data_IF_410731466416
#
_entry.id   IF_410731466416
#
_cell.length_a   1.000
_cell.length_b   1.000
_cell.length_c   1.000
_cell.angle_alpha   90.00
_cell.angle_beta   90.00
_cell.angle_gamma   90.00
#
_symmetry.space_group_name_H-M   'P 1'
#
loop_
_entity.id
_entity.type
_entity.pdbx_description
1 polymer ?
#
# COMPACT_ATOMS: atom_id res chain seq x y z
N UNK A 1 -9.88 66.74 -18.69
CA UNK A 1 -11.42 66.45 -19.03
C UNK A 1 -11.46 65.44 -19.66
N UNK A 2 -11.79 64.45 -19.95
CA UNK A 2 -12.17 63.53 -21.20
C UNK A 2 -11.53 63.70 -22.00
N UNK A 3 -11.35 62.86 -23.13
CA UNK A 3 -11.76 61.04 -22.88
C UNK A 3 -11.17 59.75 -23.40
N UNK A 4 -10.94 58.71 -22.99
CA UNK A 4 -10.13 57.33 -23.48
C UNK A 4 -11.24 57.36 -24.87
N UNK A 5 -9.78 56.37 -25.68
CA UNK A 5 -10.59 55.31 -26.56
C UNK A 5 -9.63 54.81 -27.23
N UNK A 6 -9.59 53.52 -27.00
CA UNK A 6 -8.98 52.31 -27.70
C UNK A 6 -7.32 51.94 -27.84
N UNK A 7 -6.72 51.00 -26.97
CA UNK A 7 -6.04 49.95 -27.62
C UNK A 7 -6.45 48.91 -28.24
N UNK A 8 -7.39 48.50 -28.92
CA UNK A 8 -7.77 47.46 -29.97
C UNK A 8 -7.18 46.91 -31.05
N UNK A 9 -5.79 47.34 -31.15
CA UNK A 9 -5.03 46.84 -32.21
C UNK A 9 -3.76 45.87 -31.82
N UNK A 10 -3.87 45.50 -30.76
CA UNK A 10 -2.97 44.42 -30.49
C UNK A 10 -2.67 43.31 -29.94
N UNK A 11 -4.00 43.04 -29.66
CA UNK A 11 -4.54 41.77 -29.17
C UNK A 11 -5.26 40.44 -30.39
N UNK A 12 -5.11 41.32 -31.49
CA UNK A 12 -5.23 39.91 -32.72
C UNK A 12 -3.92 38.85 -33.16
N UNK A 13 -2.56 39.73 -32.49
CA UNK A 13 -1.47 38.79 -33.47
C UNK A 13 -0.92 38.42 -32.22
N UNK A 14 -1.19 37.50 -31.15
CA UNK A 14 -0.69 36.71 -30.31
C UNK A 14 -1.46 35.83 -29.93
N UNK A 15 -2.11 34.95 -30.55
CA UNK A 15 -3.01 33.89 -31.14
C UNK A 15 -2.74 32.36 -31.87
N UNK A 16 -1.57 32.86 -32.36
CA UNK A 16 -0.99 31.36 -33.53
C UNK A 16 0.60 30.92 -33.22
N UNK A 17 1.09 30.98 -32.31
CA UNK A 17 2.44 30.14 -32.05
C UNK A 17 2.28 29.19 -30.80
N UNK A 18 1.58 29.78 -29.79
CA UNK A 18 1.79 27.70 -29.11
C UNK A 18 0.74 26.59 -29.72
N UNK A 19 1.10 26.48 -30.83
CA UNK A 19 0.97 25.24 -31.38
C UNK A 19 1.92 24.12 -31.10
N UNK A 20 2.48 24.21 -30.14
CA UNK A 20 3.70 22.84 -29.97
C UNK A 20 3.29 22.21 -27.95
N UNK A 21 2.76 20.98 -28.25
CA UNK A 21 2.31 20.38 -27.20
C UNK A 21 2.30 20.55 -25.69
N UNK A 22 1.08 20.62 -25.30
CA UNK A 22 0.63 20.31 -24.21
C UNK A 22 -0.85 19.18 -24.28
N UNK A 23 -0.31 17.78 -25.20
CA UNK A 23 -1.22 16.77 -25.00
C UNK A 23 -1.00 16.44 -23.64
N UNK A 24 -1.95 16.98 -23.01
CA UNK A 24 -2.22 16.00 -21.29
C UNK A 24 -2.64 14.47 -21.55
N UNK A 25 -2.27 13.65 -21.38
CA UNK A 25 -2.87 12.38 -21.29
C UNK A 25 -3.12 12.47 -19.60
N UNK A 26 -4.20 12.14 -19.82
CA UNK A 26 -4.72 12.33 -18.61
C UNK A 26 -4.75 10.74 -18.44
N UNK A 27 -3.86 10.53 -17.54
CA UNK A 27 -3.46 9.24 -16.47
C UNK A 27 -4.36 9.35 -15.78
N UNK A 28 -6.02 9.36 -15.86
CA UNK A 28 -6.60 9.09 -14.81
C UNK A 28 -6.31 7.29 -14.08
N UNK A 29 -5.57 7.38 -13.38
CA UNK A 29 -5.22 6.04 -12.31
C UNK A 29 -6.41 6.08 -11.82
N UNK A 30 -7.36 5.43 -12.06
CA UNK A 30 -8.91 5.48 -10.91
C UNK A 30 -8.60 4.46 -9.75
N UNK A 31 -8.44 5.69 -9.01
CA UNK A 31 -8.08 5.07 -7.17
C UNK A 31 -9.35 4.54 -7.28
N UNK A 32 -10.10 3.14 -6.74
CA UNK A 32 -11.24 2.90 -5.98
C UNK A 32 -12.46 3.82 -5.53
N UNK A 33 -13.50 3.31 -6.20
CA UNK A 33 -14.55 4.51 -5.53
C UNK A 33 -14.65 4.06 -4.32
N UNK A 34 -14.82 4.82 -3.07
CA UNK A 34 -15.46 4.35 -1.74
C UNK A 34 -17.03 4.13 -1.72
N UNK A 35 -16.80 2.88 -1.52
CA UNK A 35 -18.84 2.76 -1.15
C UNK A 35 -18.93 2.73 0.04
N UNK A 36 -19.82 3.91 0.44
CA UNK A 36 -19.67 4.28 1.86
C UNK A 36 -20.21 3.69 2.73
N UNK A 37 -20.53 2.17 2.45
CA UNK A 37 -21.14 1.20 3.73
C UNK A 37 -20.48 0.14 3.34
N UNK A 38 -19.13 0.42 3.03
CA UNK A 38 -18.06 -1.04 3.31
C UNK A 38 -17.02 -0.96 4.61
N UNK A 39 -17.12 -2.45 4.83
CA UNK A 39 -16.28 -2.55 6.18
C UNK A 39 -14.85 -2.22 5.41
N UNK A 40 -13.79 -1.34 5.75
CA UNK A 40 -12.76 -1.92 5.57
C UNK A 40 -11.59 -2.94 5.88
N UNK A 41 -10.96 -3.35 4.83
CA UNK A 41 -10.10 -4.46 5.41
C UNK A 41 -8.64 -4.00 6.14
N UNK A 42 -7.50 -5.06 6.58
CA UNK A 42 -6.67 -4.22 7.04
C UNK A 42 -5.65 -3.64 5.40
N UNK A 43 -6.32 -4.45 4.51
CA UNK A 43 -5.99 -3.76 2.98
C UNK A 43 -6.11 -2.35 2.38
N UNK A 44 -7.49 -1.88 3.10
CA UNK A 44 -7.59 -1.02 2.62
C UNK A 44 -7.08 0.21 3.89
N UNK A 45 -6.77 -0.26 5.17
CA UNK A 45 -5.81 0.28 6.15
C UNK A 45 -4.34 0.64 5.33
N UNK A 46 -3.93 -0.30 4.67
CA UNK A 46 -2.33 -0.31 4.37
C UNK A 46 -2.30 0.10 2.55
N UNK A 47 -3.57 0.67 2.01
CA UNK A 47 -3.53 0.73 0.57
C UNK A 47 -3.72 2.33 0.88
N UNK A 48 -4.11 3.27 1.81
CA UNK A 48 -4.42 4.66 1.89
C UNK A 48 -3.15 5.59 2.00
N UNK A 49 -2.02 4.75 1.91
CA UNK A 49 -0.87 5.86 1.88
C UNK A 49 0.07 4.94 0.88
N UNK A 50 0.58 5.77 0.51
CA UNK A 50 1.61 5.87 -0.63
C UNK A 50 2.91 5.00 -0.77
N UNK A 51 2.77 4.85 1.01
CA UNK A 51 3.91 4.26 1.70
C UNK A 51 3.88 4.16 3.29
N UNK A 52 3.79 3.14 3.49
CA UNK A 52 3.61 2.68 4.85
C UNK A 52 4.63 1.92 5.22
N UNK A 53 5.42 1.92 6.67
CA UNK A 53 6.07 1.30 6.92
C UNK A 53 5.57 0.52 8.21
N UNK A 54 6.21 -0.88 7.90
CA UNK A 54 4.88 -2.28 9.05
C UNK A 54 6.62 -3.11 9.69
N UNK A 55 6.84 -3.18 10.24
CA UNK A 55 7.45 -3.39 11.39
C UNK A 55 6.82 -5.31 11.52
N UNK A 56 7.73 -6.70 11.06
CA UNK A 56 7.49 -8.13 11.08
C UNK A 56 8.80 -8.05 12.78
N UNK A 57 8.10 -8.66 13.76
CA UNK A 57 9.04 -9.40 14.90
C UNK A 57 8.42 -10.60 14.95
N UNK A 58 9.41 -11.21 14.67
CA UNK A 58 9.22 -12.78 15.03
C UNK A 58 10.98 -13.44 15.57
N UNK A 59 10.75 -14.52 15.68
CA UNK A 59 12.05 -15.29 15.95
C UNK A 59 12.47 -15.93 14.39
N UNK A 60 13.76 -15.34 14.29
CA UNK A 60 13.54 -15.60 12.60
C UNK A 60 14.78 -16.50 12.22
N UNK A 61 15.60 -17.24 13.92
CA UNK A 61 16.21 -18.26 14.00
C UNK A 61 15.46 -19.34 13.63
N UNK A 62 14.18 -19.59 14.81
CA UNK A 62 13.31 -20.62 14.10
C UNK A 62 12.77 -21.20 13.24
N UNK A 63 12.38 -19.60 11.91
CA UNK A 63 12.54 -19.25 10.71
C UNK A 63 13.43 -20.71 10.34
N UNK A 64 14.57 -20.01 9.58
CA UNK A 64 15.51 -20.15 9.20
C UNK A 64 15.99 -21.14 9.58
N UNK A 65 15.90 -22.19 10.38
CA UNK A 65 16.17 -23.49 10.51
C UNK A 65 15.22 -24.34 10.33
N UNK A 66 13.83 -23.87 10.35
CA UNK A 66 12.62 -24.75 10.14
C UNK A 66 11.70 -24.20 8.53
N UNK A 67 12.82 -23.44 7.81
CA UNK A 67 11.99 -23.25 6.56
C UNK A 67 11.56 -23.83 5.83
N UNK A 68 12.11 -25.49 5.68
CA UNK A 68 11.78 -26.11 4.83
C UNK A 68 10.11 -26.64 5.02
N UNK A 69 9.70 -26.22 6.60
CA UNK A 69 8.73 -27.13 7.00
C UNK A 69 7.85 -25.84 7.04
N UNK A 70 6.76 -26.19 7.22
CA UNK A 70 5.57 -25.24 7.11
C UNK A 70 4.58 -24.51 8.17
N UNK A 71 5.43 -24.62 9.36
CA UNK A 71 5.39 -24.44 10.54
C UNK A 71 5.01 -22.81 10.73
N UNK A 72 3.55 -22.81 11.81
CA UNK A 72 3.04 -21.49 11.92
C UNK A 72 4.12 -21.24 13.21
N UNK A 73 4.61 -20.25 13.47
CA UNK A 73 5.33 -19.58 14.73
C UNK A 73 4.76 -18.06 14.88
N UNK A 74 4.62 -17.64 15.85
CA UNK A 74 3.80 -16.57 16.61
C UNK A 74 5.22 -15.55 15.90
N UNK A 75 4.16 -14.43 15.41
CA UNK A 75 4.90 -13.17 15.59
C UNK A 75 3.92 -11.39 15.95
N UNK A 76 4.28 -10.42 15.45
CA UNK A 76 3.95 -9.23 16.33
C UNK A 76 3.86 -8.50 14.74
N UNK A 77 2.48 -7.68 14.08
CA UNK A 77 2.77 -6.83 12.73
C UNK A 77 2.65 -5.35 13.64
N UNK A 78 3.60 -4.40 13.84
CA UNK A 78 3.31 -3.16 13.92
C UNK A 78 3.50 -2.05 12.83
N UNK A 79 2.90 -0.78 13.13
CA UNK A 79 2.99 0.15 12.03
C UNK A 79 2.31 1.73 13.27
N UNK A 80 2.54 2.62 12.67
CA UNK A 80 2.04 4.08 13.26
C UNK A 80 1.05 4.15 12.37
N UNK A 81 -0.07 4.90 12.99
CA UNK A 81 -1.30 4.91 12.15
C UNK A 81 -1.42 6.59 11.64
N UNK A 82 -2.70 7.19 11.28
CA UNK A 82 -2.15 8.53 10.68
C UNK A 82 -2.45 9.86 11.92
N UNK A 83 -2.63 9.00 13.11
CA UNK A 83 -2.36 9.77 14.31
C UNK A 83 -1.59 9.77 15.32
N UNK A 84 -0.28 9.02 14.83
CA UNK A 84 1.15 8.95 15.00
C UNK A 84 0.84 7.66 16.48
N UNK A 85 -0.02 7.23 16.96
CA UNK A 85 -0.44 5.86 17.42
C UNK A 85 0.79 4.63 17.04
N UNK A 86 0.74 4.21 17.37
CA UNK A 86 1.96 2.46 17.25
C UNK A 86 0.55 1.22 17.76
N UNK A 87 0.32 1.06 16.49
CA UNK A 87 -0.30 -0.17 16.28
C UNK A 87 0.10 -1.23 16.41
N UNK A 88 0.06 -2.44 17.07
CA UNK A 88 0.62 -3.66 16.87
C UNK A 88 -0.63 -4.83 17.08
N UNK A 89 -0.55 -5.76 15.90
CA UNK A 89 -1.49 -7.02 16.24
C UNK A 89 -0.48 -8.38 16.19
N UNK A 90 -0.81 -9.08 17.09
CA UNK A 90 -0.35 -10.65 17.20
C UNK A 90 -1.01 -11.58 16.03
N UNK A 91 -0.27 -11.92 15.20
CA UNK A 91 -0.33 -12.74 14.34
C UNK A 91 0.47 -14.06 14.30
N UNK A 92 0.37 -14.98 13.09
CA UNK A 92 1.11 -15.68 12.72
C UNK A 92 1.80 -15.84 11.56
N UNK A 93 3.19 -16.55 11.53
CA UNK A 93 3.90 -17.14 10.21
C UNK A 93 3.96 -18.08 9.71
N UNK A 94 3.86 -18.45 8.27
CA UNK A 94 4.55 -19.46 7.77
C UNK A 94 5.71 -19.42 6.83
N UNK A 95 6.69 -20.42 5.99
CA UNK A 95 7.43 -20.20 5.24
C UNK A 95 6.16 -20.37 3.81
N UNK A 96 6.45 -19.49 2.77
CA UNK A 96 5.66 -19.67 1.77
C UNK A 96 6.42 -20.44 0.43
N UNK A 97 6.20 -21.22 -0.04
CA UNK A 97 6.08 -22.09 -1.51
C UNK A 97 6.34 -23.16 -1.25
N UNK A 98 6.73 -23.87 -1.83
CA UNK A 98 7.32 -25.61 -2.11
C UNK A 98 9.02 -25.16 -1.94
N UNK A 99 9.28 -24.58 -3.44
CA UNK A 99 10.72 -24.67 -3.99
C UNK A 99 11.06 -22.75 -3.18
N UNK A 100 10.80 -21.92 -3.36
CA UNK A 100 11.24 -20.88 -2.90
C UNK A 100 11.84 -20.99 -1.20
N UNK A 101 10.83 -21.89 -0.25
CA UNK A 101 11.44 -22.55 1.29
C UNK A 101 12.79 -23.49 1.14
N UNK A 102 13.05 -23.70 -0.11
CA UNK A 102 14.42 -24.77 -0.21
C UNK A 102 15.61 -24.21 -0.88
N UNK A 103 15.42 -23.21 -1.48
CA UNK A 103 15.96 -22.50 -2.14
C UNK A 103 16.81 -20.74 -1.50
N UNK A 104 15.79 -20.12 -1.14
CA UNK A 104 16.55 -18.59 -0.28
C UNK A 104 16.29 -19.26 1.31
N UNK A 105 18.13 -18.44 1.29
CA UNK A 105 17.76 -18.29 2.81
C UNK A 105 16.83 -17.51 3.40
N UNK A 106 16.15 -16.42 2.91
CA UNK A 106 15.13 -15.78 3.46
C UNK A 106 13.84 -16.49 2.67
N UNK A 107 13.03 -16.77 3.38
CA UNK A 107 12.02 -17.98 2.65
C UNK A 107 11.29 -16.47 2.25
N UNK A 108 10.04 -16.49 1.64
CA UNK A 108 8.78 -15.11 1.79
C UNK A 108 8.36 -15.63 2.25
N UNK A 109 7.08 -14.97 3.42
CA UNK A 109 6.30 -15.39 4.33
C UNK A 109 4.70 -15.31 3.97
N UNK A 110 3.86 -16.24 4.52
CA UNK A 110 2.32 -16.37 4.76
C UNK A 110 2.12 -15.59 6.13
N UNK A 111 1.58 -14.11 6.08
CA UNK A 111 1.07 -13.74 7.11
C UNK A 111 -0.03 -14.13 7.54
N UNK A 112 -0.40 -14.81 8.98
CA UNK A 112 -2.32 -15.10 9.41
C UNK A 112 -2.19 -14.05 10.70
N UNK A 113 -3.47 -13.12 10.09
CA UNK A 113 -4.13 -12.54 11.28
C UNK A 113 -4.76 -13.40 12.02
N UNK A 114 -5.22 -13.33 13.11
CA UNK A 114 -5.94 -13.78 14.03
C UNK A 114 -7.47 -13.39 13.79
N UNK A 115 -8.24 -14.00 14.31
CA UNK A 115 -9.70 -13.80 13.91
C UNK A 115 -10.10 -12.68 14.72
N UNK A 116 -9.81 -12.54 16.11
CA UNK A 116 -9.94 -12.00 17.17
C UNK A 116 -9.21 -10.46 16.88
N UNK A 117 -8.15 -10.71 16.46
CA UNK A 117 -7.47 -8.66 16.08
C UNK A 117 -8.54 -8.22 14.77
N UNK A 118 -8.99 -9.59 13.41
CA UNK A 118 -9.83 -8.50 12.79
C UNK A 118 -11.10 -8.31 13.33
N UNK A 119 -11.56 -8.66 14.30
CA UNK A 119 -12.85 -8.58 15.16
C UNK A 119 -13.10 -7.15 15.46
N UNK A 120 -11.95 -7.18 16.36
CA UNK A 120 -11.57 -5.99 17.02
C UNK A 120 -11.38 -4.49 16.21
N UNK A 121 -10.85 -4.82 15.30
CA UNK A 121 -10.00 -3.75 14.41
C UNK A 121 -11.02 -3.10 13.42
N UNK A 122 -12.44 -3.65 13.46
CA UNK A 122 -13.51 -4.02 12.71
C UNK A 122 -12.87 -3.89 10.99
N UNK A 123 -11.95 -4.93 10.71
CA UNK A 123 -11.67 -5.34 9.55
C UNK A 123 -12.12 -6.29 8.58
N UNK A 124 -12.54 -5.92 7.55
CA UNK A 124 -13.08 -7.54 6.89
C UNK A 124 -12.38 -8.89 6.73
N UNK A 125 -12.83 -10.02 5.97
CA UNK A 125 -12.75 -11.17 6.64
C UNK A 125 -11.26 -11.64 6.29
N UNK A 126 -10.25 -10.73 5.27
CA UNK A 126 -9.10 -11.54 4.85
C UNK A 126 -8.25 -11.67 5.27
N UNK A 127 -7.52 -13.08 6.02
CA UNK A 127 -6.61 -13.56 7.13
C UNK A 127 -5.13 -13.40 6.91
N UNK A 128 -4.99 -13.44 5.21
CA UNK A 128 -3.58 -14.12 4.85
C UNK A 128 -3.59 -13.28 3.74
N UNK A 129 -1.81 -12.89 4.01
CA UNK A 129 -1.11 -12.31 3.36
C UNK A 129 0.02 -13.01 2.70
N UNK A 130 0.54 -12.65 1.69
CA UNK A 130 1.89 -13.25 1.23
C UNK A 130 2.60 -12.11 1.01
N UNK A 131 3.78 -12.11 1.50
CA UNK A 131 4.79 -11.18 1.42
C UNK A 131 5.96 -12.19 0.58
N UNK A 132 6.40 -11.42 -0.55
CA UNK A 132 7.59 -11.51 -1.62
C UNK A 132 8.55 -10.49 -1.04
N UNK A 133 9.68 -11.06 -1.44
CA UNK A 133 10.85 -9.93 -1.70
C UNK A 133 11.16 -9.77 -3.19
N UNK A 134 11.79 -8.50 -3.88
CA UNK A 134 12.08 -8.02 -5.21
C UNK A 134 13.82 -8.13 -4.98
N UNK A 135 14.46 -9.28 -5.07
CA UNK A 135 15.70 -8.70 -5.05
C UNK A 135 16.28 -7.59 -6.73
N UNK A 136 16.37 -6.96 -6.18
CA UNK A 136 17.40 -6.30 -7.08
C UNK A 136 18.64 -6.50 -7.44
#
# INVERSE_FOLDING_TARGET
>A
MFTRLLPNLVLAAMLCLCAMHLGTASNANLHAIPNAGSVKSIFDVFAQKEMLEVTLTTDLGHLIEHRKKEIEQPAALSYINEAGDAISYDIKITPRGKYRRRICDFPPLKLKVSKSVLAITGLSAHKRFKVGYALH
#
